data_IF_449810448932
#
_entry.id   IF_449810448932
#
_cell.length_a   1.000
_cell.length_b   1.000
_cell.length_c   1.000
_cell.angle_alpha   90.00
_cell.angle_beta   90.00
_cell.angle_gamma   90.00
#
_symmetry.space_group_name_H-M   'P 1'
#
loop_
_entity.id
_entity.type
_entity.pdbx_description
1 polymer ?
#
# COMPACT_ATOMS: atom_id res chain seq x y z
N UNK A 1 9.92 -9.68 -14.99
CA UNK A 1 10.41 -10.52 -15.62
C UNK A 1 10.23 -12.31 -15.84
N UNK A 2 9.57 -12.58 -14.40
CA UNK A 2 8.94 -14.64 -14.32
C UNK A 2 8.08 -14.36 -15.62
N UNK A 3 7.15 -14.03 -15.64
CA UNK A 3 6.12 -14.40 -17.00
C UNK A 3 6.35 -14.06 -18.22
N UNK A 4 7.73 -13.42 -18.49
CA UNK A 4 8.16 -13.14 -20.20
C UNK A 4 9.14 -14.39 -19.95
N UNK A 5 9.49 -14.68 -18.96
CA UNK A 5 11.02 -15.72 -18.74
C UNK A 5 9.89 -16.99 -19.12
N UNK A 6 8.90 -17.58 -18.57
CA UNK A 6 7.87 -18.86 -18.42
C UNK A 6 7.86 -18.56 -20.21
N UNK A 7 7.14 -17.86 -20.70
CA UNK A 7 6.92 -17.38 -22.35
C UNK A 7 7.97 -18.03 -22.99
N UNK A 8 8.82 -17.23 -22.90
CA UNK A 8 9.98 -17.93 -23.90
C UNK A 8 10.34 -19.50 -23.93
N UNK A 9 10.42 -19.79 -22.46
CA UNK A 9 11.02 -21.24 -22.46
C UNK A 9 10.02 -22.10 -22.97
N UNK A 10 8.97 -21.63 -22.89
CA UNK A 10 7.80 -22.15 -23.74
C UNK A 10 7.51 -22.48 -25.19
N UNK A 11 7.62 -20.98 -25.63
CA UNK A 11 7.74 -20.49 -27.12
C UNK A 11 9.70 -21.06 -27.87
N UNK A 12 10.39 -21.16 -26.99
CA UNK A 12 11.89 -21.71 -27.04
C UNK A 12 12.16 -20.26 -28.64
N UNK A 13 12.08 -19.74 -29.04
CA UNK A 13 12.51 -18.54 -29.86
C UNK A 13 13.41 -17.50 -29.01
N UNK A 14 14.71 -17.45 -28.76
CA UNK A 14 15.71 -16.49 -28.69
C UNK A 14 16.48 -15.42 -29.18
N UNK A 15 15.32 -15.37 -30.25
CA UNK A 15 16.05 -14.26 -31.19
C UNK A 15 15.50 -12.94 -30.41
N UNK A 16 17.00 -11.57 -30.38
CA UNK A 16 16.92 -10.73 -29.43
C UNK A 16 15.27 -9.91 -29.70
N UNK A 17 14.99 -9.65 -31.05
CA UNK A 17 13.73 -8.76 -31.12
C UNK A 17 12.78 -9.30 -30.34
N UNK A 18 12.61 -10.91 -30.47
CA UNK A 18 11.39 -11.49 -30.08
C UNK A 18 11.89 -11.91 -28.31
N UNK A 19 12.64 -11.25 -27.98
CA UNK A 19 12.79 -11.32 -26.37
C UNK A 19 12.29 -10.24 -26.41
N UNK A 20 12.98 -9.00 -26.63
CA UNK A 20 12.44 -7.85 -26.67
C UNK A 20 10.98 -7.52 -26.71
N UNK A 21 10.58 -8.17 -27.51
CA UNK A 21 8.91 -7.54 -27.87
C UNK A 21 8.19 -8.90 -27.05
N UNK A 22 8.10 -10.04 -26.32
CA UNK A 22 7.68 -10.65 -25.23
C UNK A 22 7.83 -9.89 -23.90
N UNK A 23 9.04 -9.52 -23.27
CA UNK A 23 9.33 -8.58 -22.52
C UNK A 23 8.39 -7.26 -22.38
N UNK A 24 8.39 -6.30 -23.57
CA UNK A 24 7.38 -5.71 -23.97
C UNK A 24 5.86 -5.40 -23.44
N UNK A 25 5.37 -7.13 -24.33
CA UNK A 25 3.85 -7.15 -23.92
C UNK A 25 4.09 -7.30 -22.57
N UNK A 26 4.72 -8.57 -21.60
CA UNK A 26 4.23 -8.59 -20.56
C UNK A 26 4.75 -7.26 -19.73
N UNK A 27 5.50 -6.47 -19.86
CA UNK A 27 5.14 -5.01 -19.02
C UNK A 27 3.85 -4.71 -19.21
N UNK A 28 3.53 -4.48 -20.27
CA UNK A 28 1.99 -4.24 -20.54
C UNK A 28 0.95 -4.74 -19.65
N UNK A 29 0.97 -5.96 -19.54
CA UNK A 29 -0.13 -6.76 -18.78
C UNK A 29 0.35 -6.51 -17.56
N UNK A 30 1.23 -6.35 -17.17
CA UNK A 30 1.73 -6.27 -15.59
C UNK A 30 1.39 -5.06 -15.37
N UNK A 31 1.53 -3.96 -15.95
CA UNK A 31 1.04 -2.54 -16.08
C UNK A 31 -0.61 -2.65 -15.82
N UNK A 32 -1.11 -3.02 -16.96
CA UNK A 32 -2.35 -3.52 -16.41
C UNK A 32 -3.24 -4.01 -15.40
N UNK A 33 -2.41 -5.41 -15.06
CA UNK A 33 -2.86 -5.82 -13.57
C UNK A 33 -2.68 -5.01 -12.56
N UNK A 34 -1.50 -4.00 -12.25
CA UNK A 34 -1.46 -3.17 -11.34
C UNK A 34 -2.44 -2.05 -11.23
N UNK A 35 -2.78 -1.63 -12.70
CA UNK A 35 -3.94 -0.26 -12.13
C UNK A 35 -5.32 -1.10 -11.94
N UNK A 36 -6.07 -2.30 -12.31
CA UNK A 36 -7.11 -2.63 -12.09
C UNK A 36 -6.83 -2.77 -10.44
N UNK A 37 -6.19 -3.78 -9.84
CA UNK A 37 -5.59 -3.62 -8.25
C UNK A 37 -5.78 -2.72 -7.70
N UNK A 38 -5.03 -1.51 -8.00
CA UNK A 38 -5.45 -0.70 -7.28
C UNK A 38 -6.74 0.28 -7.20
N UNK A 39 -7.39 0.49 -8.71
CA UNK A 39 -8.63 0.60 -8.40
C UNK A 39 -9.82 -0.07 -7.84
N UNK A 40 -9.24 -1.42 -7.94
CA UNK A 40 -10.40 -2.54 -6.83
C UNK A 40 -10.30 -2.25 -5.37
N UNK A 41 -9.12 -2.23 -5.01
CA UNK A 41 -8.83 -1.44 -3.86
C UNK A 41 -9.45 -0.35 -3.05
N UNK A 42 -9.15 0.72 -3.89
CA UNK A 42 -9.78 2.05 -3.75
C UNK A 42 -11.22 1.63 -3.60
N UNK A 43 -12.07 0.94 -4.52
CA UNK A 43 -13.29 0.49 -4.08
C UNK A 43 -13.83 -0.50 -3.47
N UNK A 44 -13.21 -1.28 -2.77
CA UNK A 44 -13.00 -2.01 -1.49
C UNK A 44 -12.95 -1.09 -0.49
N UNK A 45 -11.87 -0.31 -0.24
CA UNK A 45 -12.04 0.51 0.94
C UNK A 45 -12.88 1.68 0.82
N UNK A 46 -13.94 1.69 -0.16
CA UNK A 46 -14.78 2.79 -0.06
C UNK A 46 -14.26 4.61 -0.25
N UNK A 47 -12.82 4.53 -1.14
CA UNK A 47 -12.31 6.09 -1.46
C UNK A 47 -12.22 6.04 -3.05
N UNK A 48 -13.00 6.72 -3.36
CA UNK A 48 -13.16 7.00 -4.71
C UNK A 48 -12.17 8.59 -5.04
N UNK A 49 -12.09 8.79 -6.35
CA UNK A 49 -11.47 10.14 -6.72
C UNK A 49 -10.15 9.73 -6.66
N UNK A 50 -9.62 8.80 -6.11
CA UNK A 50 -8.30 9.34 -6.39
C UNK A 50 -7.62 9.61 -7.84
N UNK A 51 -6.44 10.15 -8.22
CA UNK A 51 -6.04 10.40 -9.31
C UNK A 51 -5.17 8.97 -9.58
N UNK A 52 -5.13 8.50 -11.34
CA UNK A 52 -5.23 7.39 -11.69
C UNK A 52 -3.68 6.69 -11.42
N UNK A 53 -2.61 7.78 -11.09
CA UNK A 53 -1.06 7.78 -10.58
C UNK A 53 -1.91 6.94 -9.88
N UNK A 54 -2.18 7.73 -8.30
CA UNK A 54 -2.32 7.63 -6.81
C UNK A 54 -2.64 5.83 -6.99
N UNK A 55 -3.41 5.26 -7.87
CA UNK A 55 -3.99 4.29 -7.83
C UNK A 55 -3.34 3.42 -8.77
N UNK A 56 -2.48 3.65 -9.64
CA UNK A 56 -1.28 2.73 -9.90
C UNK A 56 -0.18 2.79 -9.08
N UNK A 57 0.09 3.07 -8.31
CA UNK A 57 0.66 3.33 -7.52
C UNK A 57 0.60 2.45 -5.98
N UNK A 58 -0.57 2.65 -5.76
CA UNK A 58 -0.77 1.98 -4.65
C UNK A 58 -1.20 -0.17 -5.08
N UNK A 59 -1.78 0.15 -6.19
CA UNK A 59 -1.92 -1.14 -7.24
C UNK A 59 -0.44 -1.73 -7.19
N UNK A 60 0.95 -1.38 -7.60
CA UNK A 60 2.24 -1.91 -6.89
C UNK A 60 2.42 -2.64 -5.72
N UNK A 61 1.44 -1.94 -4.63
CA UNK A 61 1.44 -2.66 -3.58
C UNK A 61 0.93 -4.33 -3.05
N UNK A 62 0.38 -4.89 -4.50
CA UNK A 62 -0.05 -6.00 -4.72
C UNK A 62 0.74 -6.97 -4.75
N UNK A 63 2.19 -6.44 -4.84
CA UNK A 63 3.64 -7.09 -5.15
C UNK A 63 4.16 -7.40 -4.11
N UNK A 64 4.28 -6.26 -3.22
CA UNK A 64 5.15 -5.81 -2.18
C UNK A 64 4.88 -7.22 -0.91
N UNK A 65 5.58 -7.33 -0.10
CA UNK A 65 5.05 -8.02 1.64
C UNK A 65 5.71 -7.40 2.07
N UNK A 66 5.54 -7.55 3.44
CA UNK A 66 6.28 -6.99 4.58
C UNK A 66 5.57 -7.72 5.61
N UNK A 67 6.86 -8.80 6.52
CA UNK A 67 6.74 -9.55 7.45
C UNK A 67 5.61 -10.57 7.30
N UNK A 68 5.75 -10.80 5.59
CA UNK A 68 4.71 -12.33 5.31
C UNK A 68 3.64 -10.99 4.87
N UNK A 69 2.96 -10.24 5.43
CA UNK A 69 1.04 -9.86 5.32
C UNK A 69 1.84 -8.72 3.69
N UNK A 70 0.36 -9.41 2.55
CA UNK A 70 0.56 -8.28 1.38
C UNK A 70 0.03 -6.87 2.05
N UNK A 71 0.66 -6.05 1.07
CA UNK A 71 0.63 -4.50 1.33
C UNK A 71 -0.16 -4.16 1.06
N UNK A 72 -1.02 -4.63 -0.47
CA UNK A 72 -2.02 -3.63 -0.91
C UNK A 72 -3.18 -4.38 0.47
N UNK A 73 -3.93 -5.57 0.40
CA UNK A 73 -4.46 -6.13 1.22
C UNK A 73 -4.61 -5.51 3.02
N UNK A 74 -3.40 -5.35 3.47
CA UNK A 74 -3.23 -4.76 4.50
C UNK A 74 -3.60 -3.08 4.15
N UNK A 75 -3.41 -2.35 3.48
CA UNK A 75 -3.90 -1.09 2.76
C UNK A 75 -5.14 -0.60 3.06
N UNK A 76 -5.78 -1.95 2.33
CA UNK A 76 -7.42 -1.97 2.42
C UNK A 76 -8.08 -2.29 4.06
N UNK A 77 -7.48 -2.99 4.15
CA UNK A 77 -7.46 -3.59 5.99
C UNK A 77 -7.42 -2.28 6.85
N UNK A 78 -6.26 -1.45 6.72
CA UNK A 78 -6.46 -0.41 7.52
C UNK A 78 -7.31 0.68 7.26
N UNK A 79 -7.81 1.35 5.99
CA UNK A 79 -8.98 2.36 5.59
C UNK A 79 -10.20 1.78 6.24
N UNK A 80 -10.45 0.19 6.12
CA UNK A 80 -11.97 -0.46 6.70
C UNK A 80 -12.12 0.07 8.25
N UNK A 81 -10.84 0.03 8.81
CA UNK A 81 -10.47 -0.13 10.62
C UNK A 81 -10.58 1.03 10.74
N UNK A 82 -9.71 2.21 10.15
CA UNK A 82 -10.08 3.81 10.29
C UNK A 82 -11.23 4.21 9.94
N UNK A 83 -12.14 4.14 8.74
CA UNK A 83 -13.46 4.00 8.96
C UNK A 83 -14.22 3.63 9.77
N UNK A 84 -14.24 3.04 10.57
CA UNK A 84 -14.58 2.54 11.73
C UNK A 84 -14.70 3.16 12.95
N UNK A 85 -13.56 3.02 12.97
CA UNK A 85 -12.75 4.24 14.15
C UNK A 85 -13.14 5.49 14.59
N UNK A 86 -12.99 5.83 13.11
CA UNK A 86 -13.36 7.67 12.74
C UNK A 86 -15.01 7.36 12.88
N UNK A 87 -15.94 6.89 12.23
CA UNK A 87 -17.63 7.07 12.89
C UNK A 87 -17.72 6.74 14.16
N UNK A 88 -17.03 6.16 14.99
CA UNK A 88 -17.32 5.56 16.18
C UNK A 88 -16.61 7.19 17.42
N UNK A 89 -15.52 7.88 16.65
CA UNK A 89 -15.14 8.96 17.27
C UNK A 89 -15.58 10.30 16.40
N UNK A 90 -16.59 10.42 15.76
CA UNK A 90 -17.50 11.22 15.17
C UNK A 90 -16.00 12.34 14.06
N UNK A 91 -15.23 11.77 13.58
CA UNK A 91 -14.03 12.25 12.96
C UNK A 91 -14.27 11.93 11.14
N UNK A 92 -13.98 12.58 10.49
CA UNK A 92 -14.27 12.76 9.23
C UNK A 92 -14.11 10.84 8.58
N UNK A 93 -14.77 10.32 8.28
CA UNK A 93 -15.09 9.12 7.78
C UNK A 93 -14.21 9.05 6.61
N UNK A 94 -14.45 9.71 5.37
CA UNK A 94 -13.70 10.16 4.25
C UNK A 94 -12.52 9.73 4.09
N UNK A 95 -11.70 10.87 4.96
CA UNK A 95 -10.34 11.15 5.03
C UNK A 95 -9.64 10.35 5.86
N UNK A 96 -10.18 9.45 6.90
CA UNK A 96 -9.74 8.76 7.16
C UNK A 96 -9.55 7.31 6.78
N UNK A 97 -10.67 6.58 5.85
CA UNK A 97 -10.28 6.09 5.05
C UNK A 97 -9.07 6.17 4.50
N UNK A 98 -8.99 7.19 3.42
CA UNK A 98 -7.90 7.71 2.60
C UNK A 98 -6.61 7.39 2.83
N UNK A 99 -6.47 7.76 4.03
CA UNK A 99 -5.26 8.60 4.68
C UNK A 99 -4.84 6.40 5.68
N UNK A 100 -5.85 5.45 5.75
CA UNK A 100 -5.64 4.23 5.95
C UNK A 100 -4.93 3.86 4.41
N UNK A 101 -5.77 3.62 3.45
CA UNK A 101 -5.62 3.37 2.77
C UNK A 101 -4.16 3.79 1.49
N UNK A 102 -4.00 4.87 1.65
CA UNK A 102 -2.88 5.25 1.53
C UNK A 102 -1.24 5.24 2.41
N UNK A 103 -1.42 5.20 3.56
CA UNK A 103 -0.18 5.24 4.76
C UNK A 103 0.63 4.73 4.30
N UNK A 104 1.28 3.50 3.66
CA UNK A 104 2.26 3.36 2.86
C UNK A 104 2.75 3.12 1.33
N UNK A 105 1.59 3.97 1.03
CA UNK A 105 1.93 4.32 -0.47
C UNK A 105 3.69 4.76 -0.85
N UNK A 106 4.57 5.10 -0.04
CA UNK A 106 5.63 4.92 -0.55
C UNK A 106 6.27 3.63 -0.16
N UNK A 107 5.97 2.58 0.37
CA UNK A 107 6.73 1.61 -0.11
C UNK A 107 6.65 0.45 -1.12
N UNK A 108 5.95 1.39 -2.66
CA UNK A 108 5.58 1.05 -3.97
C UNK A 108 6.83 1.88 -4.60
N UNK A 109 7.06 2.49 -3.78
CA UNK A 109 8.32 3.01 -4.84
C UNK A 109 9.98 2.23 -4.69
N UNK A 110 10.58 3.19 -5.41
CA UNK A 110 12.34 2.20 -5.84
C UNK A 110 12.91 2.18 -4.57
N UNK A 111 13.80 1.50 -4.08
CA UNK A 111 14.54 1.79 -2.88
C UNK A 111 15.81 2.44 -2.87
N UNK A 112 15.52 3.27 -4.25
CA UNK A 112 17.33 3.61 -4.67
C UNK A 112 16.90 5.24 -4.28
N UNK A 113 15.49 5.27 -3.79
CA UNK A 113 15.12 6.78 -3.66
C UNK A 113 15.58 7.27 -1.93
N UNK A 114 16.32 8.68 -1.88
CA UNK A 114 16.74 9.08 -0.49
C UNK A 114 15.50 9.50 0.19
N UNK A 115 14.94 9.00 1.83
CA UNK A 115 14.01 9.54 2.53
C UNK A 115 13.59 7.90 2.98
N UNK A 116 12.50 7.91 3.64
CA UNK A 116 11.42 6.96 4.31
C UNK A 116 10.14 6.47 3.40
N UNK A 117 9.55 5.96 3.62
CA UNK A 117 8.35 5.68 2.90
C UNK A 117 7.19 6.44 3.01
N UNK A 118 7.08 6.85 4.61
CA UNK A 118 6.12 7.67 4.70
C UNK A 118 5.82 8.84 3.76
N UNK A 119 7.11 9.59 4.15
CA UNK A 119 7.68 10.97 2.87
C UNK A 119 7.88 10.75 1.96
N UNK A 120 8.33 9.89 1.56
CA UNK A 120 7.92 9.59 0.29
C UNK A 120 6.25 9.73 -0.40
N UNK A 121 5.88 8.97 0.27
CA UNK A 121 4.78 8.65 -0.07
C UNK A 121 3.76 9.70 0.42
N UNK A 122 4.15 10.89 1.09
CA UNK A 122 3.26 12.17 1.20
C UNK A 122 3.59 12.72 -0.10
N UNK A 123 4.70 13.13 -0.42
CA UNK A 123 5.07 13.64 -1.71
C UNK A 123 4.59 13.24 -2.49
N UNK A 124 4.33 12.36 -3.24
CA UNK A 124 3.83 11.40 -4.21
C UNK A 124 2.24 12.01 -4.39
N UNK A 125 1.55 11.91 -3.55
CA UNK A 125 -0.09 11.90 -2.86
C UNK A 125 0.14 13.21 -3.24
N UNK A 126 0.75 14.21 -2.44
CA UNK A 126 0.28 15.69 -2.54
C UNK A 126 0.43 16.25 -4.26
N UNK A 127 1.80 15.54 -4.33
CA UNK A 127 2.27 15.75 -5.88
C UNK A 127 0.69 15.44 -7.08
N UNK A 128 0.04 14.62 -6.90
CA UNK A 128 -1.36 14.10 -7.49
C UNK A 128 -2.71 14.69 -6.70
N UNK A 129 -2.56 15.44 -6.07
CA UNK A 129 -3.91 16.24 -5.41
C UNK A 129 -4.18 15.86 -4.60
N UNK A 130 -4.00 15.09 -3.90
CA UNK A 130 -4.84 13.94 -2.75
C UNK A 130 -4.88 15.41 -1.30
N UNK A 131 -5.98 15.00 -0.78
CA UNK A 131 -6.33 15.76 0.18
C UNK A 131 -5.07 16.45 1.45
N UNK A 132 -4.98 17.31 1.50
CA UNK A 132 -4.16 17.71 2.85
C UNK A 132 -4.13 17.19 3.99
N UNK A 133 -4.87 16.80 4.38
CA UNK A 133 -5.22 16.00 5.76
C UNK A 133 -4.22 14.48 5.42
N UNK A 134 -5.26 13.65 4.33
CA UNK A 134 -4.39 12.52 3.85
C UNK A 134 -2.99 12.58 3.78
N UNK A 135 -2.65 13.73 3.16
CA UNK A 135 -1.14 13.61 3.08
C UNK A 135 -0.17 14.27 4.24
N UNK A 136 -0.91 14.82 5.16
CA UNK A 136 -0.26 14.94 6.63
C UNK A 136 -0.35 13.38 7.66
N UNK A 137 -1.08 13.03 7.36
CA UNK A 137 -1.46 11.60 7.91
C UNK A 137 -0.18 10.34 7.43
N UNK A 138 -0.51 10.75 5.86
CA UNK A 138 0.90 9.44 5.42
C UNK A 138 1.68 10.11 5.42
N UNK A 139 2.22 11.39 5.81
CA UNK A 139 3.86 11.59 6.31
C UNK A 139 3.97 11.46 7.75
N UNK A 140 3.20 11.69 8.85
CA UNK A 140 2.89 11.29 9.66
C UNK A 140 2.58 10.02 10.54
N UNK A 141 2.59 9.12 9.94
CA UNK A 141 2.30 7.74 10.77
C UNK A 141 3.49 7.07 11.44
N UNK A 142 4.45 7.15 11.52
CA UNK A 142 5.75 6.96 11.90
C UNK A 142 6.49 7.64 12.70
N UNK A 143 5.70 9.29 12.64
CA UNK A 143 6.14 10.11 13.50
C UNK A 143 7.47 11.18 12.33
N UNK A 144 7.80 11.08 11.47
CA UNK A 144 8.79 12.09 10.52
C UNK A 144 8.24 13.21 10.78
N UNK A 145 7.52 13.70 11.18
CA UNK A 145 6.27 14.80 10.88
C UNK A 145 5.32 14.51 11.82
N UNK A 146 4.68 15.84 12.51
CA UNK A 146 3.63 16.29 13.22
C UNK A 146 2.74 15.83 13.20
N UNK A 147 1.70 15.11 13.43
CA UNK A 147 0.29 14.87 13.59
C UNK A 147 -0.88 16.35 13.52
N UNK A 148 -1.35 16.47 12.58
CA UNK A 148 -2.22 18.16 12.65
C UNK A 148 -3.88 17.25 12.47
N UNK A 149 -3.82 16.20 12.41
CA UNK A 149 -5.56 15.86 12.51
C UNK A 149 -5.60 14.43 13.67
N UNK A 150 -6.87 14.24 13.97
CA UNK A 150 -7.71 13.32 14.71
C UNK A 150 -7.66 11.84 13.72
N UNK A 151 -7.40 12.26 12.52
CA UNK A 151 -7.47 11.20 11.14
C UNK A 151 -6.09 10.74 11.08
N UNK A 152 -5.38 11.44 10.82
CA UNK A 152 -3.77 11.13 11.18
C UNK A 152 -3.75 10.13 12.35
N UNK A 153 -4.09 10.23 13.46
CA UNK A 153 -3.99 9.35 14.77
C UNK A 153 -4.55 8.08 14.34
N UNK A 154 -5.81 7.96 14.15
CA UNK A 154 -6.50 7.30 13.55
C UNK A 154 -5.83 6.13 12.67
N UNK A 155 -5.59 6.87 11.82
CA UNK A 155 -4.89 5.74 10.64
C UNK A 155 -3.52 5.22 11.25
N UNK A 156 -3.14 5.58 11.65
CA UNK A 156 -1.92 5.16 12.94
C UNK A 156 -2.36 3.92 13.61
N UNK A 157 -3.32 4.46 14.48
CA UNK A 157 -4.26 3.48 15.55
C UNK A 157 -4.39 1.77 14.38
N UNK A 158 -5.00 2.15 13.26
CA UNK A 158 -5.55 1.43 12.55
C UNK A 158 -4.09 0.68 12.14
N UNK A 159 -3.28 0.98 11.37
CA UNK A 159 -1.82 0.28 11.21
C UNK A 159 -1.48 -0.54 12.17
N UNK A 160 -1.05 0.14 13.41
CA UNK A 160 -1.40 -0.66 14.53
C UNK A 160 -1.78 -1.87 14.62
N UNK A 161 -2.89 -1.80 14.86
CA UNK A 161 -4.41 -3.03 15.37
C UNK A 161 -4.30 -4.11 14.13
N UNK A 162 -4.10 -3.90 12.36
CA UNK A 162 -3.85 -4.69 11.28
C UNK A 162 -2.84 -5.38 11.94
N UNK A 163 -1.39 -4.44 12.19
CA UNK A 163 -0.17 -5.27 12.08
C UNK A 163 0.45 -6.34 13.22
N UNK A 164 -0.98 -5.96 14.30
CA UNK A 164 -0.71 -7.05 15.71
C UNK A 164 -1.81 -7.75 15.77
N UNK A 165 -2.10 -7.89 15.01
CA UNK A 165 -3.25 -9.19 14.66
C UNK A 165 -3.03 -10.23 14.17
N UNK A 166 -3.54 -11.55 15.38
CA UNK A 166 -2.71 -13.09 15.21
C UNK A 166 -2.91 -13.39 13.47
N UNK A 167 -1.85 -13.80 12.90
CA UNK A 167 -1.58 -14.20 11.69
C UNK A 167 -1.53 -13.26 10.81
N UNK A 168 -1.79 -11.95 10.76
CA UNK A 168 -1.44 -10.82 10.11
C UNK A 168 0.29 -10.87 9.55
N UNK A 169 0.91 -10.73 10.45
CA UNK A 169 2.80 -11.09 10.10
C UNK A 169 3.15 -12.28 10.42
N UNK A 170 4.61 -13.12 10.07
CA UNK A 170 4.87 -13.83 10.37
C UNK A 170 5.64 -13.23 11.56
N UNK A 171 4.75 -13.79 12.34
CA UNK A 171 5.96 -14.36 14.06
C UNK A 171 6.65 -15.03 13.98
N UNK A 172 8.11 -14.58 14.68
CA UNK A 172 9.18 -15.66 15.44
C UNK A 172 8.50 -16.33 16.28
N UNK A 173 8.56 -17.37 16.57
CA UNK A 173 8.50 -18.34 17.87
C UNK A 173 8.62 -17.77 19.24
N UNK A 174 9.67 -16.74 19.53
CA UNK A 174 10.24 -15.90 20.48
C UNK A 174 9.59 -14.91 20.53
N UNK A 175 8.65 -14.00 19.43
CA UNK A 175 7.96 -12.90 19.53
C UNK A 175 6.64 -13.53 20.31
N UNK A 176 6.03 -14.87 19.56
CA UNK A 176 4.60 -15.27 20.00
C UNK A 176 4.85 -15.29 21.51
N UNK A 177 5.94 -16.48 22.09
CA UNK A 177 6.38 -16.44 23.26
C UNK A 177 6.38 -15.18 24.18
N UNK A 178 7.06 -13.90 23.64
CA UNK A 178 7.09 -12.97 24.20
C UNK A 178 5.48 -12.29 25.20
N UNK A 179 4.83 -12.47 23.35
CA UNK A 179 3.33 -11.51 23.62
C UNK A 179 2.49 -12.74 24.52
N UNK A 180 2.09 -13.84 24.41
CA UNK A 180 1.96 -14.97 25.22
C UNK A 180 1.90 -14.49 26.80
N UNK A 181 3.12 -14.29 27.14
CA UNK A 181 3.77 -14.18 28.53
C UNK A 181 3.26 -12.12 28.78
N UNK A 182 3.01 -11.80 28.19
CA UNK A 182 2.71 -10.24 28.49
C UNK A 182 1.09 -10.27 28.54
N UNK A 183 0.25 -11.22 28.36
CA UNK A 183 -1.14 -10.97 28.76
C UNK A 183 -1.25 -11.85 29.72
#
# INVERSE_FOLDING_TARGET
ARRALAKLVLDGRIHPAHVEKVLKNEQKEVDKVIAEAGEEAAFDAGVPGLHPEVLKMLGRLKYRTSYGQNQLQHAVEVARLSGVIAAELGANIEISKAAGLLHDLGKAMDHNMEGTHALLGAEYAKRYGVHPQVVNAIGSHHHEIEQESVEAAIAEAADAISGARPGARRESLEQYIQRVRAL
#
